data_IF_852275358519
#
_entry.id   IF_852275358519
#
_cell.length_a   1.000
_cell.length_b   1.000
_cell.length_c   1.000
_cell.angle_alpha   90.00
_cell.angle_beta   90.00
_cell.angle_gamma   90.00
#
_symmetry.space_group_name_H-M   'P 1'
#
loop_
_entity.id
_entity.type
_entity.pdbx_description
1 polymer ?
#
# COMPACT_ATOMS: atom_id res chain seq x y z
N UNK A 1 22.76 15.00 23.90
CA UNK A 1 22.32 16.51 23.61
C UNK A 1 20.92 16.66 23.48
N UNK A 2 19.94 16.82 23.89
CA UNK A 2 18.12 17.44 23.22
C UNK A 2 18.42 18.44 21.89
N UNK A 3 18.63 18.29 21.41
CA UNK A 3 18.40 19.36 19.64
C UNK A 3 17.10 20.11 20.04
N UNK A 4 17.31 21.01 20.49
CA UNK A 4 16.32 21.66 20.74
C UNK A 4 16.27 22.97 19.81
N UNK A 5 15.57 22.12 18.41
CA UNK A 5 15.62 22.16 17.23
C UNK A 5 14.44 23.27 17.67
N UNK A 6 14.01 23.83 16.97
CA UNK A 6 12.82 25.28 16.93
C UNK A 6 11.38 24.53 16.70
N UNK A 7 11.24 23.31 17.09
CA UNK A 7 10.38 22.36 16.28
C UNK A 7 9.99 20.78 17.43
N UNK A 8 9.27 21.11 18.19
CA UNK A 8 8.84 20.89 19.77
C UNK A 8 7.85 19.99 19.27
N UNK A 9 7.51 19.43 17.89
CA UNK A 9 6.91 17.89 17.14
C UNK A 9 7.28 17.50 16.28
N UNK A 10 8.69 17.53 16.34
CA UNK A 10 9.37 16.95 15.06
C UNK A 10 9.00 16.89 13.53
N UNK A 11 7.86 18.00 12.90
CA UNK A 11 7.40 17.88 11.98
C UNK A 11 8.18 18.59 11.26
N UNK A 12 9.02 19.87 11.29
CA UNK A 12 9.67 20.49 10.25
C UNK A 12 11.09 19.76 9.78
N UNK A 13 11.31 18.62 11.05
CA UNK A 13 12.98 18.26 11.17
C UNK A 13 12.63 17.13 10.16
N UNK A 14 11.76 16.33 10.37
CA UNK A 14 11.09 15.20 9.94
C UNK A 14 10.41 15.58 8.25
N UNK A 15 10.49 16.29 8.02
CA UNK A 15 9.85 17.00 6.80
C UNK A 15 11.00 17.33 5.80
N UNK A 16 12.50 18.38 6.76
CA UNK A 16 13.29 18.39 5.71
C UNK A 16 13.98 17.55 5.93
N UNK A 17 14.22 16.35 6.50
CA UNK A 17 15.03 15.01 6.48
C UNK A 17 14.19 14.46 4.96
N UNK A 18 12.62 14.05 4.97
CA UNK A 18 12.41 13.55 3.78
C UNK A 18 12.33 14.29 2.89
N UNK A 19 12.62 15.50 2.08
CA UNK A 19 12.52 16.27 1.14
C UNK A 19 14.19 16.26 0.53
N UNK A 20 15.06 16.26 1.87
CA UNK A 20 17.05 15.94 1.09
C UNK A 20 16.63 14.43 0.46
N UNK A 21 16.06 13.70 1.24
CA UNK A 21 16.52 11.87 1.12
C UNK A 21 15.92 12.00 -0.03
N UNK A 22 14.55 12.46 -0.15
CA UNK A 22 13.83 12.05 -1.37
C UNK A 22 14.38 12.92 -2.71
N UNK A 23 14.93 14.41 -2.69
CA UNK A 23 15.74 14.98 -3.86
C UNK A 23 17.17 14.18 -3.80
N UNK A 24 17.31 13.97 -2.95
CA UNK A 24 19.20 12.78 -3.44
C UNK A 24 18.11 11.43 -4.05
N UNK A 25 17.54 10.72 -3.99
CA UNK A 25 17.30 9.51 -4.43
C UNK A 25 16.68 10.17 -6.23
N UNK A 26 16.05 11.61 -6.57
CA UNK A 26 15.45 12.10 -7.32
C UNK A 26 16.86 12.51 -8.09
N UNK A 27 17.93 12.83 -7.90
CA UNK A 27 19.44 13.35 -8.36
C UNK A 27 20.01 12.17 -8.64
N UNK A 28 19.89 10.86 -8.06
CA UNK A 28 20.68 9.62 -8.66
C UNK A 28 19.81 9.37 -9.60
N UNK A 29 18.52 8.98 -9.83
CA UNK A 29 17.65 8.22 -10.28
C UNK A 29 17.81 9.49 -11.55
N UNK A 30 18.23 10.71 -11.48
CA UNK A 30 18.80 11.12 -13.11
C UNK A 30 20.05 11.33 -13.68
N UNK A 31 20.64 10.75 -12.47
CA UNK A 31 22.24 10.54 -12.83
C UNK A 31 22.21 9.59 -13.35
N UNK A 32 21.97 8.74 -12.95
CA UNK A 32 22.18 6.74 -13.47
C UNK A 32 20.67 5.99 -13.98
N UNK A 33 19.68 6.99 -14.00
CA UNK A 33 18.72 6.15 -14.70
C UNK A 33 18.08 4.85 -14.34
N UNK A 34 18.29 4.66 -13.02
CA UNK A 34 17.89 3.45 -11.75
C UNK A 34 16.87 3.41 -11.17
N UNK A 35 16.05 2.61 -11.90
CA UNK A 35 14.39 3.22 -11.00
C UNK A 35 14.35 2.49 -9.80
N UNK A 36 15.16 1.60 -9.71
CA UNK A 36 15.22 0.53 -8.81
C UNK A 36 15.56 1.34 -7.20
N UNK A 37 16.39 2.33 -7.27
CA UNK A 37 16.24 3.43 -6.14
C UNK A 37 14.77 3.78 -5.89
N UNK A 38 13.95 4.14 -6.37
CA UNK A 38 12.84 4.88 -6.62
C UNK A 38 11.77 4.44 -5.63
N UNK A 39 11.91 2.93 -5.32
CA UNK A 39 10.88 1.96 -4.70
C UNK A 39 11.30 1.76 -2.98
N UNK A 40 12.95 1.68 -2.90
CA UNK A 40 13.66 1.76 -2.15
C UNK A 40 13.60 2.60 -1.14
N UNK A 41 13.83 3.73 -2.22
CA UNK A 41 14.17 5.03 -1.34
C UNK A 41 12.87 5.27 -0.29
N UNK A 42 12.02 5.23 -1.07
CA UNK A 42 10.36 5.28 0.03
C UNK A 42 10.55 4.64 1.40
N UNK A 43 10.59 3.10 1.07
CA UNK A 43 10.19 2.11 2.50
C UNK A 43 12.06 2.27 3.14
N UNK A 44 13.14 2.60 3.00
CA UNK A 44 14.19 3.20 3.63
C UNK A 44 13.84 5.01 4.00
N UNK A 45 13.06 5.34 3.97
CA UNK A 45 13.09 6.49 4.51
C UNK A 45 12.21 6.13 6.06
N UNK A 46 11.10 5.71 6.06
CA UNK A 46 10.42 5.24 7.11
C UNK A 46 11.47 4.85 8.41
N UNK A 47 12.48 3.89 7.89
CA UNK A 47 12.98 3.52 8.61
C UNK A 47 13.83 4.88 9.24
N UNK A 48 14.64 5.14 8.64
CA UNK A 48 15.13 6.79 8.74
C UNK A 48 14.76 7.05 10.00
N UNK A 49 13.34 7.76 9.42
CA UNK A 49 12.55 8.56 10.47
C UNK A 49 12.58 7.81 11.66
N UNK A 50 12.26 6.55 11.85
CA UNK A 50 11.84 6.48 13.18
C UNK A 50 13.04 6.28 13.80
N UNK A 51 14.21 5.81 13.32
CA UNK A 51 15.41 5.97 13.97
C UNK A 51 15.92 7.44 14.44
N UNK A 52 16.07 8.11 13.64
CA UNK A 52 16.54 9.74 14.09
C UNK A 52 15.87 10.30 14.84
N UNK A 53 14.03 9.94 14.88
CA UNK A 53 13.30 10.41 15.46
C UNK A 53 13.71 10.42 17.26
N UNK A 54 13.60 9.03 17.56
CA UNK A 54 14.17 8.09 18.72
C UNK A 54 15.17 8.14 18.83
N UNK A 55 16.23 8.79 18.26
CA UNK A 55 17.50 9.55 18.82
C UNK A 55 17.66 10.69 19.70
N UNK A 56 16.71 11.69 18.22
CA UNK A 56 16.90 12.99 18.64
C UNK A 56 16.16 13.21 19.92
N UNK A 57 15.15 12.53 20.04
CA UNK A 57 14.06 12.81 21.51
C UNK A 57 14.92 12.41 22.41
N UNK A 58 15.72 11.77 22.55
CA UNK A 58 16.56 10.75 24.08
C UNK A 58 15.90 10.93 25.45
N UNK A 59 14.49 10.09 24.72
CA UNK A 59 13.70 9.76 25.46
C UNK A 59 13.17 7.96 25.07
N UNK A 60 13.81 7.15 25.76
CA UNK A 60 13.45 6.19 25.62
C UNK A 60 12.82 5.00 26.43
N UNK A 61 11.74 5.54 26.64
CA UNK A 61 10.43 4.83 27.03
C UNK A 61 9.90 4.17 26.27
N UNK A 62 9.31 2.78 26.96
CA UNK A 62 8.87 1.36 26.01
C UNK A 62 8.08 1.31 25.28
N UNK A 63 6.74 2.86 25.54
CA UNK A 63 6.50 3.26 24.03
C UNK A 63 6.91 3.12 22.92
N UNK A 64 8.15 4.47 23.09
CA UNK A 64 8.97 4.80 21.70
C UNK A 64 9.57 3.74 21.31
N UNK A 65 9.95 3.19 22.15
CA UNK A 65 11.24 2.02 21.19
C UNK A 65 10.27 1.08 20.87
N UNK A 66 8.71 0.66 21.38
CA UNK A 66 7.91 -0.77 20.61
C UNK A 66 7.66 0.14 19.37
N UNK A 67 6.87 1.31 19.10
CA UNK A 67 6.54 2.03 17.77
C UNK A 67 7.43 2.46 17.10
N UNK A 68 8.83 2.70 17.03
CA UNK A 68 10.09 2.51 16.71
C UNK A 68 10.24 1.59 15.87
N UNK A 69 10.46 0.65 16.69
CA UNK A 69 10.73 -1.21 16.18
C UNK A 69 9.73 -1.26 15.31
N UNK A 70 8.13 -1.79 15.71
CA UNK A 70 7.22 -1.65 15.01
C UNK A 70 7.73 -1.20 13.61
N UNK A 71 7.52 0.23 13.72
CA UNK A 71 7.90 0.93 12.06
C UNK A 71 9.03 0.72 11.52
N UNK A 72 10.21 0.30 12.40
CA UNK A 72 11.50 0.11 11.79
C UNK A 72 11.37 -1.58 10.78
N UNK A 73 10.77 -2.76 11.47
CA UNK A 73 10.50 -3.68 10.80
C UNK A 73 9.67 -3.72 9.56
N UNK A 74 8.71 -3.07 9.74
CA UNK A 74 7.46 -2.75 8.69
C UNK A 74 8.54 -2.17 7.63
N UNK A 75 9.11 -1.15 7.84
CA UNK A 75 10.19 -0.08 7.08
C UNK A 75 11.00 -1.40 6.33
N UNK A 76 11.98 -1.71 7.12
CA UNK A 76 12.72 -2.90 6.47
C UNK A 76 12.44 -3.71 5.89
N UNK A 77 11.06 -4.18 5.87
CA UNK A 77 10.22 -5.64 5.19
C UNK A 77 10.23 -4.78 3.89
N UNK A 78 9.09 -3.65 4.04
CA UNK A 78 9.03 -3.08 2.70
C UNK A 78 9.89 -2.56 1.95
N UNK A 79 11.51 -2.62 1.87
CA UNK A 79 12.19 -1.78 1.39
C UNK A 79 12.90 -3.05 0.73
N UNK A 80 12.88 -4.28 1.42
CA UNK A 80 13.72 -5.04 0.85
C UNK A 80 12.56 -6.00 -0.10
N UNK A 81 11.36 -5.73 0.39
CA UNK A 81 10.51 -6.49 -0.64
C UNK A 81 10.56 -5.74 -1.91
N UNK A 82 10.45 -4.47 -2.03
CA UNK A 82 10.44 -3.63 -3.35
C UNK A 82 11.51 -4.08 -4.59
N UNK A 83 13.09 -4.00 -3.16
CA UNK A 83 13.90 -4.18 -3.74
C UNK A 83 14.64 -5.73 -4.40
N UNK A 84 13.67 -6.73 -3.96
CA UNK A 84 13.61 -7.62 -4.20
C UNK A 84 12.67 -7.98 -5.44
N UNK A 85 11.84 -7.67 -5.72
CA UNK A 85 10.81 -7.21 -6.86
C UNK A 85 10.95 -6.86 -8.11
N UNK A 86 12.11 -5.54 -7.73
CA UNK A 86 12.72 -4.34 -8.99
C UNK A 86 13.79 -5.72 -9.64
N UNK A 87 14.88 -6.26 -8.65
CA UNK A 87 15.84 -7.16 -9.14
C UNK A 87 15.77 -8.31 -10.02
N UNK A 88 14.02 -8.98 -9.63
CA UNK A 88 13.55 -9.74 -10.03
C UNK A 88 12.76 -9.75 -11.49
N UNK A 89 12.48 -8.30 -11.53
CA UNK A 89 12.12 -7.79 -12.79
C UNK A 89 12.89 -7.02 -14.05
N UNK A 90 14.31 -7.70 -13.38
CA UNK A 90 15.55 -7.07 -15.00
C UNK A 90 15.55 -5.75 -14.59
N UNK A 91 15.59 -5.04 -13.35
CA UNK A 91 16.01 -3.32 -13.30
C UNK A 91 14.85 -2.73 -13.78
N UNK A 92 13.85 -2.86 -13.98
CA UNK A 92 13.16 -2.52 -14.89
C UNK A 92 11.26 -2.79 -14.63
N UNK A 93 10.74 -1.13 -13.82
CA UNK A 93 9.77 -1.13 -13.74
C UNK A 93 8.24 -0.79 -14.39
N UNK A 94 7.58 -1.31 -15.48
CA UNK A 94 6.75 -0.61 -16.32
C UNK A 94 6.26 0.26 -15.71
N UNK A 95 5.62 0.60 -14.88
CA UNK A 95 5.12 1.73 -13.90
C UNK A 95 5.73 3.03 -14.70
N UNK A 96 7.00 3.27 -15.22
CA UNK A 96 7.97 4.27 -14.96
C UNK A 96 7.38 4.61 -16.56
N UNK A 97 7.52 3.38 -17.52
CA UNK A 97 7.51 3.65 -18.88
C UNK A 97 7.21 4.93 -19.44
N UNK A 98 5.90 5.09 -18.95
CA UNK A 98 4.55 6.02 -19.40
C UNK A 98 5.36 7.38 -18.77
N UNK A 99 6.20 7.61 -17.51
CA UNK A 99 6.50 8.64 -17.28
C UNK A 99 7.80 9.00 -17.50
N UNK A 100 8.54 8.52 -18.18
CA UNK A 100 10.25 8.30 -17.87
C UNK A 100 10.15 9.96 -19.12
N UNK A 101 9.36 9.84 -20.23
CA UNK A 101 9.50 10.91 -21.28
C UNK A 101 9.24 12.47 -20.93
N UNK A 102 8.32 12.43 -19.31
CA UNK A 102 7.78 13.71 -19.06
C UNK A 102 8.31 13.67 -17.51
N UNK A 103 9.46 14.71 -17.35
CA UNK A 103 10.16 15.12 -16.27
C UNK A 103 9.08 15.80 -14.89
N UNK A 104 8.01 16.84 -15.40
CA UNK A 104 7.06 17.16 -14.23
C UNK A 104 6.15 15.81 -13.89
N UNK A 105 6.13 14.75 -14.65
CA UNK A 105 5.50 13.42 -13.90
C UNK A 105 6.16 13.05 -13.06
N UNK A 106 7.56 12.99 -13.19
CA UNK A 106 8.78 12.43 -12.21
C UNK A 106 8.68 13.36 -10.84
N UNK A 107 8.49 14.50 -10.78
CA UNK A 107 8.81 15.38 -10.30
C UNK A 107 7.52 15.61 -8.88
N UNK A 108 6.29 15.32 -9.70
CA UNK A 108 5.15 15.25 -9.24
C UNK A 108 5.09 13.90 -8.05
N UNK A 109 5.30 12.60 -8.92
CA UNK A 109 5.45 11.50 -8.10
C UNK A 109 6.83 11.40 -7.06
N UNK A 110 7.24 12.33 -6.80
CA UNK A 110 8.68 12.00 -5.96
C UNK A 110 7.74 13.17 -4.70
N UNK A 111 7.13 14.22 -5.01
CA UNK A 111 6.49 15.38 -4.24
C UNK A 111 4.94 14.13 -3.59
N UNK A 112 4.76 13.17 -4.19
CA UNK A 112 3.76 12.63 -3.46
C UNK A 112 4.27 11.36 -3.01
N UNK A 113 5.40 11.33 -3.06
CA UNK A 113 6.28 10.22 -1.84
C UNK A 113 6.76 10.68 -0.95
N UNK A 114 7.19 12.14 -0.90
CA UNK A 114 7.70 12.97 0.37
C UNK A 114 6.13 13.15 1.34
N UNK A 115 4.84 13.66 0.71
CA UNK A 115 3.73 13.54 1.71
C UNK A 115 3.29 12.38 1.93
N UNK A 116 3.63 11.07 1.23
CA UNK A 116 3.44 9.78 1.64
C UNK A 116 4.24 9.27 2.78
N UNK A 117 5.51 8.79 2.98
CA UNK A 117 6.28 8.91 4.16
C UNK A 117 6.15 9.76 4.87
N UNK A 118 6.15 11.12 4.99
CA UNK A 118 5.41 12.32 5.95
C UNK A 118 4.94 12.17 6.40
N UNK A 119 3.39 11.95 5.93
CA UNK A 119 1.90 11.85 6.71
C UNK A 119 2.21 10.62 7.03
N UNK A 120 2.29 9.46 6.67
CA UNK A 120 2.16 8.36 7.42
C UNK A 120 3.10 8.10 8.35
N UNK A 121 4.50 8.55 8.42
CA UNK A 121 5.03 8.39 9.89
C UNK A 121 4.88 9.28 11.24
N UNK A 122 3.98 10.10 10.62
CA UNK A 122 3.10 11.12 11.81
C UNK A 122 3.17 10.51 13.45
N UNK A 123 2.78 9.40 13.73
CA UNK A 123 2.35 8.77 14.67
C UNK A 123 4.02 8.37 15.16
N UNK A 124 4.95 8.22 14.77
CA UNK A 124 6.28 7.65 15.24
C UNK A 124 6.90 9.14 15.22
N UNK A 125 6.93 9.98 14.77
CA UNK A 125 7.55 11.29 14.69
C UNK A 125 6.76 12.31 15.58
N UNK A 126 5.48 11.98 16.09
CA UNK A 126 5.18 12.80 16.88
C UNK A 126 5.13 12.24 18.62
N UNK A 127 5.52 10.79 18.50
CA UNK A 127 5.55 9.92 19.97
C UNK A 127 6.86 10.23 20.55
N UNK A 128 7.68 10.58 19.36
CA UNK A 128 9.23 10.57 19.74
C UNK A 128 9.66 12.22 19.61
N UNK A 129 8.72 12.80 19.56
CA UNK A 129 8.74 13.99 19.77
C UNK A 129 9.06 14.77 21.30
N UNK A 130 9.77 15.74 21.40
CA UNK A 130 9.73 16.26 22.82
C UNK A 130 8.55 16.79 23.69
N UNK A 131 7.75 17.31 23.10
CA UNK A 131 6.29 18.21 23.37
C UNK A 131 5.83 16.60 23.58
N UNK A 132 5.32 15.45 23.33
CA UNK A 132 4.85 13.93 23.35
C UNK A 132 5.61 13.72 25.04
N UNK A 133 6.80 13.20 24.98
CA UNK A 133 7.54 12.16 25.98
C UNK A 133 7.99 13.28 26.72
N UNK A 134 8.69 14.31 27.02
CA UNK A 134 9.43 15.15 28.26
C UNK A 134 8.52 16.02 28.53
N UNK A 135 8.64 15.45 30.17
CA UNK A 135 7.57 15.57 31.43
C UNK A 135 7.77 17.33 31.57
N UNK A 136 8.93 17.83 31.26
CA UNK A 136 8.76 19.40 31.53
C UNK A 136 8.23 20.16 30.23
N UNK A 137 7.74 19.35 28.84
CA UNK A 137 7.32 20.05 27.98
C UNK A 137 5.98 19.88 28.29
N UNK A 138 5.57 19.21 28.73
CA UNK A 138 3.89 18.95 29.04
C UNK A 138 3.44 17.46 28.12
N UNK A 139 4.54 16.98 28.17
CA UNK A 139 4.50 15.12 27.63
C UNK A 139 4.53 14.40 28.91
N UNK A 140 4.00 13.24 28.44
CA UNK A 140 4.37 12.03 29.81
C UNK A 140 4.65 11.05 28.96
N UNK A 141 5.21 10.09 30.24
CA UNK A 141 5.31 8.40 30.09
C UNK A 141 4.47 7.54 31.20
N UNK A 142 3.12 7.50 30.49
CA UNK A 142 2.01 6.85 31.49
C UNK A 142 2.16 4.80 31.03
N UNK A 143 2.29 4.62 31.96
CA UNK A 143 2.43 3.09 31.81
C UNK A 143 1.57 2.21 30.71
N UNK A 144 2.33 1.20 30.22
CA UNK A 144 1.40 0.51 29.18
C UNK A 144 0.21 -0.22 29.58
N UNK A 145 -0.98 0.37 29.31
CA UNK A 145 -2.64 -0.12 29.34
C UNK A 145 -3.15 -1.31 28.29
N UNK A 146 -4.47 -1.22 28.13
CA UNK A 146 -4.91 -2.13 27.41
C UNK A 146 -5.18 -1.60 25.87
N UNK A 147 -4.81 -0.25 25.61
CA UNK A 147 -4.52 0.44 24.48
C UNK A 147 -3.39 -0.17 23.73
N UNK A 148 -1.92 0.03 24.03
CA UNK A 148 -1.44 -0.28 24.32
C UNK A 148 -1.26 -1.52 23.39
N UNK A 149 -1.56 -2.90 24.27
CA UNK A 149 -1.77 -3.98 23.85
C UNK A 149 -2.54 -4.06 22.63
N UNK A 150 -3.61 -3.73 22.61
CA UNK A 150 -4.89 -3.74 21.39
C UNK A 150 -4.14 -3.39 20.04
N UNK A 151 -2.92 -2.09 20.02
CA UNK A 151 -2.46 -1.69 19.28
C UNK A 151 -0.86 -2.98 18.83
N UNK A 152 -0.64 -3.52 19.74
CA UNK A 152 0.43 -4.39 19.64
C UNK A 152 -0.54 -5.28 18.85
N UNK A 153 -1.47 -5.90 18.96
CA UNK A 153 -2.08 -7.34 18.48
C UNK A 153 -2.74 -6.66 17.17
N UNK A 154 -3.24 -5.52 17.08
CA UNK A 154 -3.15 -5.07 15.65
C UNK A 154 -2.35 -4.84 14.60
N UNK A 155 -0.70 -4.44 14.93
CA UNK A 155 0.03 -4.13 14.26
C UNK A 155 0.70 -5.84 13.91
N UNK A 156 0.68 -6.49 14.76
CA UNK A 156 1.27 -8.14 14.92
C UNK A 156 0.12 -8.76 13.70
N UNK A 157 -0.95 -8.82 13.78
CA UNK A 157 -2.02 -9.30 13.03
C UNK A 157 -1.50 -8.91 11.51
N UNK A 158 -1.47 -7.49 11.49
CA UNK A 158 -1.88 -6.53 9.89
C UNK A 158 -0.66 -6.84 9.49
N UNK A 159 1.19 -7.41 10.56
CA UNK A 159 2.08 -7.40 9.23
C UNK A 159 2.43 -8.94 8.87
N UNK A 160 1.55 -9.64 10.07
CA UNK A 160 1.48 -11.01 9.51
C UNK A 160 0.59 -11.22 8.10
N UNK A 161 -0.51 -10.85 8.09
CA UNK A 161 -1.39 -10.47 7.15
C UNK A 161 -0.40 -9.93 5.78
N UNK A 162 0.43 -9.36 5.95
CA UNK A 162 0.97 -8.40 4.73
C UNK A 162 2.42 -9.32 4.38
N UNK A 163 2.72 -9.88 5.11
CA UNK A 163 4.11 -10.89 4.86
C UNK A 163 3.30 -12.17 4.08
N UNK A 164 2.01 -12.72 4.79
CA UNK A 164 2.03 -14.05 3.98
C UNK A 164 0.93 -13.81 3.26
N UNK A 165 0.33 -12.56 2.80
CA UNK A 165 -0.31 -12.33 1.45
C UNK A 165 0.68 -12.35 0.73
N UNK A 166 1.82 -11.23 0.69
CA UNK A 166 2.55 -10.98 -0.30
C UNK A 166 3.59 -12.25 -0.42
N UNK A 167 3.96 -13.07 0.32
CA UNK A 167 4.48 -14.69 -0.13
C UNK A 167 3.73 -15.37 -0.69
N UNK A 168 2.75 -15.46 -0.44
CA UNK A 168 1.65 -16.28 -1.36
C UNK A 168 1.18 -15.97 -2.75
N UNK A 169 1.23 -14.66 -3.05
CA UNK A 169 1.41 -13.65 -4.02
C UNK A 169 2.98 -14.08 -5.06
N UNK A 170 4.12 -13.74 -4.72
CA UNK A 170 4.90 -14.10 -4.58
C UNK A 170 5.54 -15.62 -5.47
N UNK A 171 5.31 -16.81 -4.34
CA UNK A 171 5.23 -17.94 -4.95
C UNK A 171 4.03 -18.35 -5.67
N UNK A 172 3.08 -17.92 -5.82
CA UNK A 172 2.29 -18.28 -7.10
C UNK A 172 2.91 -17.27 -8.29
N UNK A 173 3.24 -16.36 -8.24
CA UNK A 173 3.78 -16.18 -9.72
C UNK A 173 5.23 -16.62 -10.10
N UNK A 174 5.86 -17.26 -9.45
CA UNK A 174 6.84 -17.94 -9.69
C UNK A 174 7.20 -18.90 -10.21
N UNK A 175 5.88 -19.98 -9.57
CA UNK A 175 5.13 -21.24 -10.02
C UNK A 175 4.76 -21.15 -11.78
N UNK A 176 4.84 -19.99 -12.34
CA UNK A 176 4.30 -19.50 -13.78
C UNK A 176 2.71 -20.32 -13.89
N UNK A 177 2.19 -20.04 -13.07
CA UNK A 177 0.47 -19.97 -13.71
C UNK A 177 -0.05 -19.89 -15.03
N UNK A 178 -0.82 -20.59 -15.50
CA UNK A 178 -1.20 -20.43 -16.93
C UNK A 178 -2.31 -19.01 -16.57
N UNK A 179 -1.97 -18.02 -17.41
CA UNK A 179 -2.57 -16.31 -17.98
C UNK A 179 -3.83 -16.47 -17.72
N UNK A 180 -4.74 -17.77 -18.00
CA UNK A 180 -6.28 -18.26 -17.34
C UNK A 180 -6.28 -18.17 -15.95
N UNK A 181 -5.52 -18.33 -15.02
CA UNK A 181 -5.78 -18.82 -14.20
C UNK A 181 -5.46 -17.59 -12.88
N UNK A 182 -6.48 -17.00 -11.94
CA UNK A 182 -5.81 -16.21 -10.92
C UNK A 182 -5.50 -16.60 -9.44
N UNK A 183 -4.98 -15.71 -8.66
CA UNK A 183 -4.69 -15.91 -7.36
C UNK A 183 -5.66 -16.05 -6.48
N UNK A 184 -6.04 -17.41 -5.68
CA UNK A 184 -7.14 -17.80 -5.42
C UNK A 184 -6.42 -18.61 -3.66
N UNK A 185 -5.64 -18.62 -3.58
CA UNK A 185 -4.83 -19.83 -2.43
C UNK A 185 -4.12 -18.69 -1.23
N UNK A 186 -4.40 -19.13 0.11
CA UNK A 186 -4.39 -19.21 1.40
C UNK A 186 -5.17 -17.58 1.37
N UNK A 187 -4.67 -16.32 2.13
CA UNK A 187 -5.78 -14.98 2.81
C UNK A 187 -6.17 -14.63 1.05
N UNK A 188 -5.11 -15.23 0.03
CA UNK A 188 -6.59 -14.57 -0.86
C UNK A 188 -7.70 -14.98 -1.70
N UNK A 189 -8.18 -16.53 -0.75
CA UNK A 189 -9.23 -17.07 -0.76
C UNK A 189 -10.28 -16.15 -0.25
N UNK A 190 -9.74 -15.74 0.99
CA UNK A 190 -11.16 -14.84 1.48
C UNK A 190 -10.95 -13.42 1.88
N UNK A 191 -10.42 -12.68 0.80
CA UNK A 191 -10.10 -11.42 0.88
C UNK A 191 -9.08 -10.90 -0.83
N UNK A 192 -9.75 -10.12 -1.21
CA UNK A 192 -9.51 -9.66 -2.52
C UNK A 192 -7.72 -9.27 -2.58
N UNK A 193 -7.38 -8.20 -1.76
CA UNK A 193 -6.23 -7.30 -1.49
C UNK A 193 -5.59 -7.56 0.44
N UNK A 194 -5.66 -8.70 0.97
CA UNK A 194 -5.11 -9.33 2.04
C UNK A 194 -4.01 -8.69 2.40
N UNK A 195 -3.08 -8.34 1.59
CA UNK A 195 -2.13 -7.43 2.08
C UNK A 195 -2.58 -5.68 2.41
N UNK A 196 -3.41 -5.48 1.32
CA UNK A 196 -3.65 -3.99 2.06
C UNK A 196 -4.57 -3.90 3.36
N UNK A 197 -4.90 -4.93 3.66
CA UNK A 197 -5.74 -4.98 5.10
C UNK A 197 -4.71 -4.80 5.94
N UNK A 198 -3.83 -5.72 5.84
CA UNK A 198 -2.24 -6.18 6.85
C UNK A 198 -2.04 -4.38 7.01
N UNK A 199 -1.88 -3.61 5.69
CA UNK A 199 -0.90 -2.63 6.05
C UNK A 199 -1.90 -1.55 6.80
N UNK A 200 -3.32 -1.35 6.55
CA UNK A 200 -3.98 -0.34 7.35
C UNK A 200 -4.09 -0.89 8.28
N UNK A 201 -4.45 -2.42 8.48
CA UNK A 201 -4.65 -2.78 10.08
C UNK A 201 -2.98 -2.30 11.06
N UNK A 202 -2.22 -2.42 10.58
CA UNK A 202 -0.93 -2.41 11.15
C UNK A 202 -0.69 -0.86 11.44
N UNK A 203 -1.18 0.22 10.67
CA UNK A 203 -0.90 1.88 10.85
C UNK A 203 -2.21 2.38 11.66
N UNK A 204 -3.57 1.34 11.67
CA UNK A 204 -4.86 1.63 12.95
C UNK A 204 -3.50 1.51 14.25
N UNK A 205 -2.46 0.06 14.47
CA UNK A 205 -2.45 -0.42 15.46
C UNK A 205 -1.26 0.60 15.70
N UNK A 206 -0.35 1.42 15.21
CA UNK A 206 0.45 2.32 15.29
C UNK A 206 -0.59 3.58 16.27
N UNK A 207 -1.57 3.65 15.43
CA UNK A 207 -2.03 5.19 15.71
C UNK A 207 -2.50 4.65 16.87
N UNK A 208 -3.41 3.55 17.82
CA UNK A 208 -4.08 3.12 18.88
C UNK A 208 -2.27 3.03 19.89
N UNK A 209 -1.58 2.65 19.58
CA UNK A 209 -0.97 2.65 20.96
C UNK A 209 -0.31 4.11 21.12
N UNK A 210 -0.34 4.86 20.15
CA UNK A 210 0.45 6.36 20.41
C UNK A 210 -0.86 7.31 20.68
N UNK A 211 -2.02 6.67 20.56
CA UNK A 211 -2.98 7.72 21.33
C UNK A 211 -3.37 7.35 22.66
N UNK A 212 -2.20 6.44 23.05
CA UNK A 212 -2.87 5.67 24.55
C UNK A 212 -2.57 6.76 25.74
N UNK A 213 -1.59 7.52 25.54
CA UNK A 213 -0.75 8.63 25.88
C UNK A 213 -2.13 9.87 25.89
N UNK A 214 -2.73 9.81 25.15
CA UNK A 214 -4.17 11.14 25.48
C UNK A 214 -4.79 11.03 26.74
N UNK A 215 -4.93 9.69 27.08
CA UNK A 215 -6.10 9.38 28.29
C UNK A 215 -5.69 10.29 29.77
N UNK A 216 -4.35 10.00 29.89
CA UNK A 216 -3.77 10.50 31.01
C UNK A 216 -3.74 11.79 31.22
N UNK A 217 -4.25 12.39 32.71
CA UNK A 217 -3.88 13.75 33.02
C UNK A 217 -2.57 14.42 32.35
N UNK A 218 -1.67 13.57 32.28
CA UNK A 218 -0.27 13.77 32.21
C UNK A 218 -0.03 14.82 30.72
N UNK A 219 -0.98 14.74 29.77
CA UNK A 219 -0.55 15.40 28.40
C UNK A 219 -1.32 16.76 28.67
N UNK A 220 -0.76 17.88 28.18
CA UNK A 220 -1.16 18.75 27.73
C UNK A 220 -1.76 18.98 26.78
N UNK A 221 -2.79 19.61 26.66
CA UNK A 221 -4.18 19.38 26.14
C UNK A 221 -3.61 19.95 23.98
N UNK A 222 -2.90 20.54 23.80
CA UNK A 222 -2.23 20.68 23.03
C UNK A 222 -1.52 19.47 21.91
N UNK A 223 -0.65 18.40 23.02
CA UNK A 223 0.19 17.11 23.09
C UNK A 223 -1.14 16.75 22.49
N UNK A 224 -2.30 16.33 22.88
CA UNK A 224 -3.11 15.43 22.56
C UNK A 224 -3.97 15.90 21.16
N UNK A 225 -4.11 16.94 21.16
CA UNK A 225 -4.89 17.45 19.60
C UNK A 225 -3.04 16.94 18.82
N UNK A 226 -2.21 17.09 18.97
CA UNK A 226 -1.01 16.94 18.27
C UNK A 226 -0.98 15.11 17.86
N UNK A 227 -1.28 14.40 18.93
CA UNK A 227 -1.18 13.04 19.04
C UNK A 227 -2.65 12.46 18.36
N UNK A 228 -3.63 13.49 18.30
CA UNK A 228 -4.74 12.73 17.60
C UNK A 228 -4.62 13.07 16.20
N UNK A 229 -4.26 14.13 15.76
CA UNK A 229 -3.93 14.21 14.36
C UNK A 229 -2.86 13.46 13.38
N UNK A 230 -2.74 12.14 14.51
CA UNK A 230 -1.62 11.13 13.77
C UNK A 230 -2.57 10.49 12.98
N UNK A 231 -4.02 10.66 13.27
CA UNK A 231 -5.16 9.67 12.66
C UNK A 231 -4.61 9.60 11.32
N UNK A 232 -4.25 11.11 10.80
CA UNK A 232 -3.88 11.40 8.90
C UNK A 232 -3.35 9.72 8.56
N UNK A 233 -2.32 9.92 9.36
CA UNK A 233 -1.24 8.26 8.59
C UNK A 233 -2.32 7.09 7.91
N UNK A 234 -3.04 6.30 8.97
CA UNK A 234 -4.12 5.32 9.05
C UNK A 234 -5.20 5.77 7.71
N UNK A 235 -5.62 6.94 7.81
CA UNK A 235 -6.50 7.62 6.94
C UNK A 235 -6.11 7.40 5.35
N UNK A 236 -4.75 8.20 5.83
CA UNK A 236 -3.95 8.55 4.17
C UNK A 236 -3.87 7.54 3.73
N UNK A 237 -3.19 6.45 4.54
CA UNK A 237 -2.70 4.69 3.94
C UNK A 237 -4.18 4.36 2.98
N UNK A 238 -5.31 4.39 4.06
CA UNK A 238 -6.60 3.76 3.45
C UNK A 238 -7.11 4.16 1.95
N UNK A 239 -7.04 6.05 1.90
CA UNK A 239 -6.92 6.49 0.70
C UNK A 239 -5.97 5.90 -0.40
N UNK A 240 -5.28 6.01 -0.07
CA UNK A 240 -4.16 5.52 -0.82
C UNK A 240 -4.27 3.88 -2.02
N UNK A 241 -4.19 2.97 -0.64
CA UNK A 241 -4.64 1.71 -1.02
C UNK A 241 -6.04 1.42 -1.65
N UNK A 242 -7.34 1.89 -0.97
CA UNK A 242 -8.58 2.12 -1.56
C UNK A 242 -9.20 3.03 -2.55
N UNK A 243 -7.75 4.34 -3.03
CA UNK A 243 -8.51 4.78 -4.10
C UNK A 243 -7.54 4.90 -4.88
N UNK A 244 -6.38 6.08 -5.03
CA UNK A 244 -5.77 6.90 -5.93
C UNK A 244 -4.91 5.64 -6.38
N UNK A 245 -4.05 5.20 -5.93
CA UNK A 245 -2.74 3.83 -6.34
C UNK A 245 -3.28 2.36 -6.19
N UNK A 246 -3.92 2.20 -5.00
CA UNK A 246 -4.62 0.62 -4.91
C UNK A 246 -5.37 0.34 -5.69
N UNK A 247 -6.80 -0.06 -5.51
CA UNK A 247 -7.69 -0.70 -5.51
C UNK A 247 -8.23 -0.66 -7.19
N UNK A 248 -8.29 0.74 -7.71
CA UNK A 248 -8.94 0.91 -9.09
C UNK A 248 -8.28 0.63 -10.29
N UNK A 249 -6.90 0.81 -9.81
CA UNK A 249 -6.10 0.35 -10.74
C UNK A 249 -5.25 -0.93 -10.78
N UNK A 250 -5.90 -1.54 -9.83
CA UNK A 250 -5.51 -2.88 -10.24
C UNK A 250 -6.97 -4.30 -10.09
N UNK A 251 -7.63 -4.09 -9.95
CA UNK A 251 -9.03 -4.70 -9.74
C UNK A 251 -9.99 -4.55 -11.04
N UNK A 252 -9.86 -3.42 -11.44
CA UNK A 252 -11.13 -3.21 -12.77
C UNK A 252 -10.44 -3.85 -14.49
N UNK A 253 -8.52 -3.69 -14.04
CA UNK A 253 -7.58 -4.14 -15.37
C UNK A 253 -7.98 -5.58 -15.13
N UNK A 254 -7.71 -6.10 -14.13
CA UNK A 254 -7.72 -7.48 -14.29
C UNK A 254 -8.98 -8.00 -14.47
N UNK A 255 -10.04 -7.66 -14.10
CA UNK A 255 -12.00 -7.80 -14.76
C UNK A 255 -11.87 -7.97 -16.21
N UNK A 256 -11.19 -6.47 -16.74
CA UNK A 256 -11.14 -6.41 -17.68
C UNK A 256 -10.27 -7.12 -18.80
N UNK A 257 -9.11 -7.87 -18.43
CA UNK A 257 -8.10 -8.56 -19.00
C UNK A 257 -8.83 -10.18 -19.21
N UNK A 258 -9.56 -10.80 -17.99
CA UNK A 258 -9.87 -11.89 -17.99
C UNK A 258 -11.02 -12.25 -19.03
N UNK A 259 -12.06 -10.55 -19.00
CA UNK A 259 -13.03 -10.77 -19.67
C UNK A 259 -12.59 -10.55 -21.88
N UNK A 260 -11.57 -10.32 -22.10
CA UNK A 260 -10.73 -10.22 -23.03
C UNK A 260 -10.33 -11.76 -23.22
N UNK A 261 -10.08 -12.24 -21.93
CA UNK A 261 -9.26 -13.61 -22.97
C UNK A 261 -10.58 -14.25 -23.05
N UNK A 262 -12.17 -14.07 -22.22
CA UNK A 262 -12.85 -15.44 -22.93
C UNK A 262 -13.59 -14.78 -23.62
N UNK A 263 -14.07 -13.73 -24.08
CA UNK A 263 -14.84 -13.15 -25.17
C UNK A 263 -14.03 -12.15 -26.25
N UNK A 264 -12.95 -12.50 -26.47
CA UNK A 264 -12.28 -11.79 -27.58
C UNK A 264 -12.09 -12.23 -28.68
N UNK A 265 -11.72 -11.97 -30.00
CA UNK A 265 -11.80 -12.82 -30.94
C UNK A 265 -10.47 -13.72 -31.41
N UNK A 266 -9.66 -13.51 -30.47
CA UNK A 266 -9.03 -14.91 -30.73
C UNK A 266 -8.95 -15.93 -29.91
N UNK A 267 -10.17 -15.86 -28.81
CA UNK A 267 -10.37 -16.46 -27.99
C UNK A 267 -10.47 -18.31 -28.49
N UNK A 268 -10.82 -18.78 -29.70
CA UNK A 268 -10.53 -20.46 -30.02
C UNK A 268 -9.33 -20.95 -30.63
N UNK A 269 -8.42 -19.97 -30.67
CA UNK A 269 -6.55 -19.89 -31.22
C UNK A 269 -6.80 -20.48 -29.40
N UNK A 270 -7.14 -19.25 -28.46
CA UNK A 270 -6.19 -19.64 -27.50
C UNK A 270 -6.92 -20.67 -26.51
N UNK A 271 -8.21 -21.42 -26.57
CA UNK A 271 -8.68 -22.35 -26.45
C UNK A 271 -8.16 -23.56 -26.45
N UNK A 272 -6.94 -23.74 -27.54
CA UNK A 272 -7.08 -25.00 -28.28
C UNK A 272 -5.06 -25.09 -27.28
N UNK A 273 -4.92 -23.94 -27.08
CA UNK A 273 -3.47 -24.02 -25.88
C UNK A 273 -3.85 -24.17 -24.50
N UNK A 274 -4.81 -23.42 -24.51
CA UNK A 274 -5.97 -23.45 -22.81
C UNK A 274 -6.64 -23.64 -23.19
N UNK A 275 -7.93 -24.62 -22.64
CA UNK A 275 -9.42 -25.21 -22.98
C UNK A 275 -9.81 -23.98 -21.50
N UNK A 276 -9.33 -23.56 -20.21
CA UNK A 276 -9.62 -22.95 -19.01
C UNK A 276 -9.53 -21.60 -19.28
N UNK A 277 -9.09 -20.73 -20.85
CA UNK A 277 -9.59 -19.66 -21.58
C UNK A 277 -11.02 -19.19 -21.63
N UNK A 278 -11.75 -19.84 -21.98
CA UNK A 278 -12.90 -19.90 -22.01
C UNK A 278 -14.00 -19.68 -20.98
N UNK A 279 -13.78 -19.99 -19.63
CA UNK A 279 -14.36 -20.11 -18.49
C UNK A 279 -13.91 -18.78 -17.66
N UNK A 280 -12.54 -18.68 -18.26
CA UNK A 280 -11.78 -17.68 -17.07
C UNK A 280 -12.44 -16.48 -16.79
N UNK A 281 -13.27 -15.46 -17.33
CA UNK A 281 -14.31 -14.72 -17.06
C UNK A 281 -15.12 -15.22 -15.90
N UNK A 282 -16.06 -16.23 -16.37
CA UNK A 282 -16.95 -16.47 -15.29
C UNK A 282 -16.18 -16.74 -13.76
N UNK A 283 -15.20 -17.73 -13.83
CA UNK A 283 -14.44 -17.66 -12.92
C UNK A 283 -14.31 -16.58 -12.05
N UNK A 284 -13.84 -15.89 -12.88
CA UNK A 284 -13.34 -14.17 -12.19
C UNK A 284 -14.31 -13.85 -11.47
N UNK A 285 -14.90 -13.41 -12.28
CA UNK A 285 -16.57 -13.06 -11.83
C UNK A 285 -17.52 -13.21 -10.52
N UNK A 286 -17.26 -14.95 -10.74
CA UNK A 286 -17.93 -15.83 -9.26
C UNK A 286 -16.62 -15.39 -8.34
N UNK A 287 -15.10 -15.35 -8.17
CA UNK A 287 -14.46 -14.86 -7.34
C UNK A 287 -14.49 -13.80 -6.59
N UNK A 288 -14.94 -12.84 -7.27
CA UNK A 288 -15.21 -11.40 -7.57
C UNK A 288 -16.85 -10.85 -6.36
N UNK A 289 -17.61 -12.07 -6.71
CA UNK A 289 -18.83 -12.02 -6.02
C UNK A 289 -18.91 -12.96 -4.30
N UNK A 290 -17.64 -13.57 -4.73
CA UNK A 290 -17.44 -14.56 -3.32
C UNK A 290 -16.69 -13.99 -2.68
N UNK A 291 -15.72 -13.25 -2.52
CA UNK A 291 -14.57 -12.70 -2.17
C UNK A 291 -14.55 -10.79 -1.89
N UNK A 292 -14.58 -11.32 -0.89
CA UNK A 292 -14.42 -9.87 0.27
C UNK A 292 -12.93 -8.94 -0.45
N UNK A 293 -13.22 -7.49 -0.45
CA UNK A 293 -12.00 -6.37 -1.22
C UNK A 293 -10.79 -6.86 -0.15
N UNK A 294 -11.82 -6.50 1.62
CA UNK A 294 -10.34 -5.99 2.10
C UNK A 294 -10.35 -6.80 3.25
N UNK A 295 -11.74 -7.10 3.91
CA UNK A 295 -11.70 -7.88 4.84
C UNK A 295 -11.93 -9.04 5.28
N UNK A 296 -10.81 -9.80 5.21
CA UNK A 296 -10.88 -11.82 5.08
C UNK A 296 -12.56 -12.27 5.35
N UNK A 297 -13.39 -12.72 4.95
CA UNK A 297 -14.41 -12.75 5.18
C UNK A 297 -14.41 -14.42 4.97
N UNK A 298 -14.81 -15.76 5.51
CA UNK A 298 -15.58 -17.12 4.89
C UNK A 298 -16.62 -16.72 3.79
N UNK A 299 -15.98 -17.33 2.24
CA UNK A 299 -16.48 -17.26 1.30
C UNK A 299 -18.31 -17.67 1.22
N UNK A 300 -18.78 -18.27 2.30
CA UNK A 300 -19.93 -18.90 2.45
C UNK A 300 -21.06 -17.94 2.86
N UNK A 301 -19.96 -17.12 3.72
CA UNK A 301 -20.94 -15.67 3.91
C UNK A 301 -20.76 -14.54 3.21
N UNK A 302 -19.52 -14.50 2.77
CA UNK A 302 -19.67 -13.33 2.30
C UNK A 302 -20.63 -12.77 0.68
N UNK A 303 -20.49 -14.10 0.04
CA UNK A 303 -21.66 -14.71 -1.20
C UNK A 303 -22.87 -14.52 -0.54
N UNK A 304 -23.58 -14.44 0.32
CA UNK A 304 -24.76 -14.01 0.66
C UNK A 304 -25.13 -12.45 1.04
N UNK A 305 -24.22 -11.49 1.23
CA UNK A 305 -23.84 -10.54 1.54
C UNK A 305 -25.10 -9.34 0.38
N UNK A 306 -26.03 -8.91 0.76
CA UNK A 306 -26.51 -7.78 0.04
C UNK A 306 -25.46 -6.84 -0.39
N UNK A 307 -25.88 -5.84 -1.14
CA UNK A 307 -24.88 -4.80 -1.80
C UNK A 307 -24.97 -4.04 -1.23
N UNK A 308 -25.67 -3.24 0.12
CA UNK A 308 -25.23 -2.26 0.91
C UNK A 308 -24.31 -3.01 2.01
N UNK A 309 -24.19 -3.98 2.39
CA UNK A 309 -23.54 -4.77 3.40
C UNK A 309 -21.81 -4.64 2.92
N UNK A 310 -21.80 -4.68 1.75
CA UNK A 310 -20.41 -5.62 0.69
C UNK A 310 -20.31 -3.57 1.08
N UNK A 311 -20.73 -2.49 0.34
CA UNK A 311 -20.39 -0.80 1.44
C UNK A 311 -20.04 -0.62 2.45
N UNK A 312 -20.29 -1.49 3.65
CA UNK A 312 -19.57 -0.76 4.56
C UNK A 312 -18.47 -1.64 4.72
N UNK A 313 -18.41 -2.49 4.44
CA UNK A 313 -16.91 -3.37 4.51
C UNK A 313 -15.93 -2.68 3.48
N UNK A 314 -16.31 -1.33 2.62
CA UNK A 314 -15.39 -0.76 1.82
C UNK A 314 -15.27 -1.88 0.33
N UNK A 315 -16.27 -2.66 0.21
CA UNK A 315 -16.72 -3.19 -1.53
C UNK A 315 -17.40 -1.97 -2.58
N UNK A 316 -17.28 -1.18 -3.03
CA UNK A 316 -17.65 -0.31 -3.55
C UNK A 316 -17.69 -0.83 -5.36
N UNK A 317 -18.89 -0.79 -6.18
CA UNK A 317 -19.00 -1.10 -7.24
C UNK A 317 -17.87 -0.93 -8.18
N UNK A 318 -17.44 0.42 -8.19
CA UNK A 318 -16.61 0.66 -9.06
C UNK A 318 -14.73 0.24 -9.11
N UNK A 319 -14.73 -0.76 -8.40
CA UNK A 319 -13.59 -1.40 -8.15
C UNK A 319 -13.66 -2.80 -9.19
N UNK A 320 -14.97 -3.14 -9.47
CA UNK A 320 -15.26 -4.37 -10.51
C UNK A 320 -15.31 -3.73 -11.88
N UNK A 321 -14.99 -4.75 -12.57
CA UNK A 321 -15.50 -4.71 -14.28
C UNK A 321 -17.11 -4.96 -14.37
N UNK A 322 -17.42 -4.31 -15.03
CA UNK A 322 -18.70 -4.41 -15.24
C UNK A 322 -19.45 -4.85 -17.03
N UNK A 323 -19.71 -6.08 -16.85
CA UNK A 323 -19.77 -6.90 -18.49
C UNK A 323 -20.73 -5.88 -19.00
N UNK A 324 -22.15 -5.65 -18.34
CA UNK A 324 -23.27 -5.61 -19.32
C UNK A 324 -22.94 -3.65 -19.55
N UNK A 325 -22.16 -2.86 -18.62
CA UNK A 325 -21.96 -1.68 -18.79
C UNK A 325 -20.61 -1.25 -19.68
N UNK A 326 -19.77 -1.92 -19.91
CA UNK A 326 -18.74 -1.83 -20.57
C UNK A 326 -18.57 -2.91 -21.21
N UNK A 327 -18.78 -4.00 -21.35
CA UNK A 327 -18.10 -4.94 -22.46
C UNK A 327 -18.14 -5.09 -23.70
N UNK A 328 -19.19 -4.48 -24.21
CA UNK A 328 -19.49 -4.37 -25.80
C UNK A 328 -18.70 -3.01 -26.00
N UNK A 329 -17.79 -2.25 -25.68
CA UNK A 329 -17.27 -0.90 -25.55
C UNK A 329 -15.54 -2.04 -25.60
N UNK A 330 -15.46 -2.36 -24.73
CA UNK A 330 -13.99 -3.04 -24.80
C UNK A 330 -13.93 -4.12 -25.33
N UNK A 331 -14.33 -4.97 -26.50
CA UNK A 331 -14.81 -5.48 -27.16
C UNK A 331 -14.03 -5.00 -28.49
N UNK A 332 -15.04 -3.64 -28.96
CA UNK A 332 -14.55 -2.64 -30.20
C UNK A 332 -13.43 -2.13 -29.77
N UNK A 333 -12.99 -1.63 -28.24
CA UNK A 333 -11.69 -1.09 -28.36
C UNK A 333 -10.75 -1.92 -29.19
N UNK A 334 -10.74 -3.17 -28.67
CA UNK A 334 -9.84 -4.25 -28.70
C UNK A 334 -9.83 -4.84 -30.11
N UNK A 335 -11.05 -4.74 -31.06
CA UNK A 335 -11.34 -5.25 -32.36
C UNK A 335 -10.33 -3.97 -33.05
N UNK A 336 -10.20 -2.90 -32.59
CA UNK A 336 -9.99 -1.59 -33.19
C UNK A 336 -8.29 -1.82 -33.52
N UNK A 337 -7.84 -2.00 -32.08
CA UNK A 337 -6.25 -1.96 -32.00
C UNK A 337 -5.40 -3.26 -32.63
N UNK A 338 -6.46 -4.41 -32.49
CA UNK A 338 -5.84 -5.39 -33.51
C UNK A 338 -5.77 -5.22 -35.03
N UNK A 339 -6.61 -4.73 -35.45
CA UNK A 339 -7.16 -3.85 -36.76
C UNK A 339 -5.79 -2.88 -37.43
N UNK A 340 -5.32 -2.05 -36.48
CA UNK A 340 -4.07 -1.15 -36.24
C UNK A 340 -2.73 -1.34 -36.29
N UNK A 341 -2.71 -2.61 -35.51
CA UNK A 341 -1.62 -3.41 -35.29
C UNK A 341 -1.25 -4.61 -36.39
N UNK A 342 -2.37 -5.21 -37.43
CA UNK A 342 -2.44 -5.43 -38.52
C UNK A 342 -2.23 -4.43 -39.58
N UNK A 343 -2.41 -3.62 -39.87
CA UNK A 343 -1.97 -2.67 -40.95
C UNK A 343 -0.91 -1.80 -40.82
N UNK A 344 -0.64 -2.28 -39.52
CA UNK A 344 1.06 -1.69 -39.31
C UNK A 344 2.37 -2.53 -39.46
N UNK A 345 1.67 -3.77 -38.93
CA UNK A 345 2.85 -4.86 -39.52
C UNK A 345 2.83 -4.86 -40.92
N UNK A 346 1.74 -4.75 -41.63
CA UNK A 346 1.16 -5.21 -43.09
C UNK A 346 2.08 -3.63 -44.06
N UNK A 347 2.53 -2.53 -43.26
CA UNK A 347 3.43 -1.64 -43.73
C UNK A 347 4.84 -1.67 -43.16
N UNK A 348 5.41 -2.50 -42.54
CA UNK A 348 6.59 -2.99 -42.65
C UNK A 348 6.95 -4.32 -43.28
N UNK A 349 5.95 -5.02 -43.52
CA UNK A 349 6.98 -5.96 -44.77
C UNK A 349 6.36 -5.63 -46.08
#
# INVERSE_FOLDING_TARGET
>A
MVVYALDEYYLGVTAVITVGYQALAFLIMLIFGDETINDFAGGSNFLILALVTLNLGGTYYARNIIVSVLVMVWAARLAIFLLIRVIKSGGKDTRFDDKRKKPAAMVIFYILQILWVWIVSLPVTLLNSPAASVPSQGGGNPPLGARDIAGIVMWSIGFICEVVADFHKFAWRFSNPPKSQFMRYGLWKFSRAPNYFGEILLWWGIFVIVNSITISDIANGNVKKALWASILSPIFTMILLLGLSGLPLTQKPTGKKFFLMSNGSDVDQRAIQDPDVKSAWSRYDEYVKETSVLIPFPNFIYRRFPEFLRWIFLDFPFYRFNESKEGAKVLQEEEQKTKTNTEKSAMIT
#
